data_IF_861777472797
#
_entry.id   IF_861777472797
#
_cell.length_a   1.000
_cell.length_b   1.000
_cell.length_c   1.000
_cell.angle_alpha   90.00
_cell.angle_beta   90.00
_cell.angle_gamma   90.00
#
_symmetry.space_group_name_H-M   'P 1'
#
loop_
_entity.id
_entity.type
_entity.pdbx_description
1 polymer ?
#
# COMPACT_ATOMS: atom_id res chain seq x y z
N UNK A 1 -29.84 0.06 -8.23
CA UNK A 1 -28.89 1.17 -7.52
C UNK A 1 -27.88 1.96 -8.38
N UNK A 2 -28.41 3.71 -7.81
CA UNK A 2 -27.36 4.66 -9.05
C UNK A 2 -25.86 4.29 -9.17
N UNK A 3 -25.12 3.61 -10.13
CA UNK A 3 -23.55 3.85 -10.20
C UNK A 3 -23.68 5.38 -9.42
N UNK A 4 -22.67 5.69 -8.89
CA UNK A 4 -21.59 7.26 -8.77
C UNK A 4 -20.94 7.46 -9.59
N UNK A 5 -21.85 8.05 -10.85
CA UNK A 5 -20.69 8.73 -11.92
C UNK A 5 -19.14 9.25 -11.53
N UNK A 6 -17.96 8.72 -12.07
CA UNK A 6 -17.03 9.36 -11.90
C UNK A 6 -16.74 10.71 -12.48
N UNK A 7 -16.36 11.92 -11.43
CA UNK A 7 -16.23 13.00 -11.64
C UNK A 7 -15.22 13.76 -11.38
N UNK A 8 -14.82 14.98 -11.81
CA UNK A 8 -13.54 15.82 -12.08
C UNK A 8 -14.26 17.03 -12.00
N UNK A 9 -13.33 17.56 -10.78
CA UNK A 9 -13.63 19.08 -10.69
C UNK A 9 -13.28 19.86 -11.94
N UNK A 10 -11.84 19.28 -12.38
CA UNK A 10 -11.67 20.28 -13.60
C UNK A 10 -12.66 20.31 -15.03
N UNK A 11 -13.46 19.23 -15.19
CA UNK A 11 -14.59 19.07 -16.34
C UNK A 11 -16.14 20.02 -15.24
N UNK A 12 -16.14 20.80 -14.52
CA UNK A 12 -17.08 21.32 -13.83
C UNK A 12 -16.51 22.48 -13.43
N UNK A 13 -15.50 23.52 -12.94
CA UNK A 13 -14.99 24.44 -12.59
C UNK A 13 -13.29 24.01 -12.56
N UNK A 14 -13.07 24.66 -13.78
CA UNK A 14 -11.47 24.47 -13.84
C UNK A 14 -10.39 25.40 -13.49
N UNK A 15 -11.12 26.54 -13.04
CA UNK A 15 -10.68 27.77 -12.27
C UNK A 15 -10.34 27.17 -11.20
N UNK A 16 -11.50 26.86 -10.31
CA UNK A 16 -11.69 26.17 -8.98
C UNK A 16 -10.47 25.31 -8.81
N UNK A 17 -10.28 24.42 -9.91
CA UNK A 17 -9.38 23.19 -9.68
C UNK A 17 -8.35 23.72 -9.87
N UNK A 18 -7.43 24.74 -10.15
CA UNK A 18 -6.29 25.42 -10.78
C UNK A 18 -6.00 26.25 -9.03
N UNK A 19 -7.40 27.19 -8.73
CA UNK A 19 -6.21 27.92 -7.85
C UNK A 19 -6.39 26.50 -6.33
N UNK A 20 -7.21 26.07 -6.01
CA UNK A 20 -7.04 24.53 -5.46
C UNK A 20 -5.67 23.99 -5.60
N UNK A 21 -5.06 23.42 -6.85
CA UNK A 21 -3.76 22.91 -7.35
C UNK A 21 -2.80 24.18 -7.00
N UNK A 22 -2.94 25.05 -6.75
CA UNK A 22 -1.83 26.39 -7.03
C UNK A 22 -1.65 26.55 -5.15
N UNK A 23 -2.43 26.60 -4.40
CA UNK A 23 -2.63 26.76 -2.86
C UNK A 23 -1.81 24.58 -2.49
N UNK A 24 -2.29 23.62 -2.98
CA UNK A 24 -1.54 22.55 -2.56
C UNK A 24 0.20 22.83 -3.34
N UNK A 25 0.47 23.65 -3.97
CA UNK A 25 1.53 23.52 -4.33
C UNK A 25 2.75 24.47 -3.73
N UNK A 26 2.01 25.64 -3.16
CA UNK A 26 2.91 26.60 -2.28
C UNK A 26 2.74 25.73 -1.26
N UNK A 27 1.77 25.23 -0.43
CA UNK A 27 1.87 24.41 0.70
C UNK A 27 3.26 23.66 0.65
N UNK A 28 3.99 23.29 -0.05
CA UNK A 28 5.04 22.80 -0.17
C UNK A 28 6.43 24.07 0.48
N UNK A 29 6.64 25.15 0.06
CA UNK A 29 7.52 26.14 0.20
C UNK A 29 7.02 26.58 2.17
N UNK A 30 6.16 26.16 3.00
CA UNK A 30 5.81 26.20 4.14
C UNK A 30 6.77 25.85 4.94
N UNK A 31 6.90 26.50 6.12
CA UNK A 31 8.60 26.59 7.01
C UNK A 31 8.63 25.45 7.54
N UNK A 32 7.08 24.66 8.29
CA UNK A 32 6.54 24.09 9.23
C UNK A 32 5.40 23.28 9.18
N UNK A 33 5.71 22.27 9.54
CA UNK A 33 4.69 21.07 9.02
C UNK A 33 3.13 21.65 9.33
N UNK A 34 3.19 22.59 11.03
CA UNK A 34 1.67 22.73 11.01
C UNK A 34 1.57 23.80 10.08
N UNK A 35 1.98 24.68 9.44
CA UNK A 35 2.00 25.68 8.78
C UNK A 35 1.43 25.16 7.06
N UNK A 36 2.00 23.88 6.54
CA UNK A 36 1.72 22.83 5.40
C UNK A 36 0.29 22.25 5.57
N UNK A 37 0.02 21.83 6.66
CA UNK A 37 -1.15 21.03 7.35
C UNK A 37 -2.40 22.69 6.99
N UNK A 38 -2.00 23.42 7.64
CA UNK A 38 -3.10 25.02 7.45
C UNK A 38 -2.99 25.37 6.27
N UNK A 39 -2.53 25.44 5.33
CA UNK A 39 -2.64 25.60 3.68
C UNK A 39 -3.52 24.36 2.98
N UNK A 40 -2.79 23.48 3.34
CA UNK A 40 -3.94 22.18 2.75
C UNK A 40 -5.24 22.45 3.36
N UNK A 41 -5.59 22.61 4.95
CA UNK A 41 -6.45 22.49 4.74
C UNK A 41 -7.54 24.03 4.34
N UNK A 42 -6.77 24.94 4.18
CA UNK A 42 -7.30 25.72 2.54
C UNK A 42 -7.96 25.41 1.93
N UNK A 43 -7.26 24.37 1.16
CA UNK A 43 -7.07 23.89 -0.18
C UNK A 43 -8.72 23.35 -0.11
N UNK A 44 -8.87 22.28 1.23
CA UNK A 44 -9.70 21.68 1.08
C UNK A 44 -11.40 22.42 1.46
N UNK A 45 -10.86 23.49 1.65
CA UNK A 45 -12.45 24.17 2.26
C UNK A 45 -13.14 24.87 0.78
N UNK A 46 -11.96 25.28 0.20
CA UNK A 46 -12.45 25.39 -1.75
C UNK A 46 -13.32 24.19 -2.40
N UNK A 47 -13.08 23.06 -1.70
CA UNK A 47 -13.50 22.01 -2.58
C UNK A 47 -15.48 21.74 -2.53
N UNK A 48 -16.02 22.09 -3.18
CA UNK A 48 -17.08 21.66 -3.15
C UNK A 48 -18.02 20.57 -2.43
N UNK A 49 -19.20 20.82 -0.88
CA UNK A 49 -18.96 19.17 -0.75
C UNK A 49 -20.47 18.70 -1.47
N UNK A 50 -20.54 17.20 -1.30
CA UNK A 50 -19.69 16.43 -0.72
C UNK A 50 -18.52 16.42 -1.53
N UNK A 51 -17.00 16.63 -0.62
CA UNK A 51 -15.99 16.50 -1.59
C UNK A 51 -15.64 14.86 -2.11
N UNK A 52 -16.42 14.06 -1.81
CA UNK A 52 -16.09 12.49 -1.92
C UNK A 52 -16.39 12.06 -3.37
N UNK A 53 -17.31 13.40 -3.83
CA UNK A 53 -18.04 13.54 -5.28
C UNK A 53 -16.72 13.75 -6.78
N UNK A 54 -15.72 14.16 -6.21
CA UNK A 54 -14.68 14.58 -7.08
C UNK A 54 -13.29 13.61 -6.71
N UNK A 55 -13.10 12.78 -8.12
CA UNK A 55 -11.73 11.89 -7.52
C UNK A 55 -10.79 13.08 -7.15
N UNK A 56 -10.47 13.65 -8.32
CA UNK A 56 -9.43 15.18 -8.27
C UNK A 56 -10.00 16.63 -7.86
N UNK A 57 -9.61 17.77 -7.29
CA UNK A 57 -8.42 16.89 -6.32
C UNK A 57 -8.42 16.69 -5.13
N UNK A 58 -9.96 16.13 -4.79
CA UNK A 58 -10.33 15.67 -3.43
C UNK A 58 -9.19 14.47 -2.94
N UNK A 59 -8.76 13.31 -3.55
CA UNK A 59 -7.97 12.24 -3.06
C UNK A 59 -6.66 12.57 -3.58
N UNK A 60 -6.38 13.36 -3.96
CA UNK A 60 -4.38 13.66 -3.89
C UNK A 60 -4.41 15.06 -2.66
N UNK A 61 -5.25 15.82 -2.61
CA UNK A 61 -5.37 16.89 -1.37
C UNK A 61 -5.25 15.80 -0.16
N UNK A 62 -6.40 14.94 0.08
CA UNK A 62 -6.47 14.07 1.57
C UNK A 62 -5.59 13.07 1.68
N UNK A 63 -5.15 12.56 0.41
CA UNK A 63 -3.36 11.78 0.92
C UNK A 63 -2.30 12.59 0.91
N UNK A 64 -1.94 13.93 0.67
CA UNK A 64 -1.29 15.06 1.26
C UNK A 64 -1.34 15.35 2.83
N UNK A 65 -2.64 15.20 2.90
CA UNK A 65 -3.00 15.66 4.61
C UNK A 65 -2.77 14.74 4.98
N UNK A 66 -3.11 13.64 4.79
CA UNK A 66 -2.89 12.37 5.62
C UNK A 66 -1.12 11.73 5.78
N UNK A 67 -0.51 12.54 4.57
CA UNK A 67 0.95 12.02 4.72
C UNK A 67 1.79 12.72 5.85
N UNK A 68 1.01 14.32 6.08
CA UNK A 68 1.52 15.11 6.80
C UNK A 68 1.12 14.98 8.64
N UNK A 69 0.06 14.22 8.70
CA UNK A 69 0.00 13.47 10.11
C UNK A 69 0.57 12.08 10.28
N UNK A 70 1.10 11.62 9.12
CA UNK A 70 1.55 10.42 9.22
C UNK A 70 3.24 11.00 9.72
N UNK A 71 3.81 12.08 9.40
CA UNK A 71 5.32 12.47 9.95
C UNK A 71 4.74 13.41 10.96
N UNK A 72 3.44 13.40 11.72
CA UNK A 72 3.52 13.76 13.16
C UNK A 72 3.39 12.80 13.80
N UNK A 73 3.10 11.60 13.63
CA UNK A 73 2.76 9.90 13.74
C UNK A 73 1.05 10.21 14.95
N UNK A 74 0.24 10.88 14.49
CA UNK A 74 -1.16 10.96 14.01
C UNK A 74 -1.60 10.25 13.42
N UNK A 75 -1.51 9.01 13.88
CA UNK A 75 -1.82 8.17 12.74
C UNK A 75 -3.65 8.05 12.45
N UNK A 76 -3.98 8.48 13.83
CA UNK A 76 -5.79 8.66 13.85
C UNK A 76 -6.10 9.65 12.89
N UNK A 77 -5.73 10.63 12.79
CA UNK A 77 -5.98 11.50 11.85
C UNK A 77 -4.98 11.49 10.25
N UNK A 78 -3.92 10.33 10.10
CA UNK A 78 -4.10 10.63 8.80
C UNK A 78 -4.84 9.37 8.43
N UNK A 79 -5.35 8.15 9.10
CA UNK A 79 -6.16 7.17 8.85
C UNK A 79 -7.61 7.82 8.14
N UNK A 80 -8.38 9.28 9.09
CA UNK A 80 -9.32 9.68 8.64
C UNK A 80 -9.19 10.31 7.14
N UNK A 81 -8.09 11.08 7.24
CA UNK A 81 -7.72 11.31 5.66
C UNK A 81 -7.60 10.90 4.26
N UNK A 82 -6.42 9.64 4.43
CA UNK A 82 -6.87 8.60 3.83
C UNK A 82 -8.18 7.80 3.63
N UNK A 83 -9.00 7.81 4.35
CA UNK A 83 -10.35 7.06 3.84
C UNK A 83 -11.32 7.48 3.21
N UNK A 84 -11.10 9.36 3.45
CA UNK A 84 -11.74 10.31 2.54
C UNK A 84 -11.24 10.21 1.08
N UNK A 85 -9.91 9.96 0.98
CA UNK A 85 -9.12 9.75 -0.54
C UNK A 85 -9.68 8.28 -1.16
N UNK A 86 -9.97 7.03 -0.32
CA UNK A 86 -9.95 6.04 -0.47
C UNK A 86 -11.38 6.19 -1.14
N UNK A 87 -12.11 6.65 -0.46
CA UNK A 87 -13.93 6.59 -1.26
C UNK A 87 -13.72 8.06 -1.97
N UNK A 88 -13.13 8.72 -1.77
CA UNK A 88 -13.10 9.41 -3.49
C UNK A 88 -12.77 8.43 -4.93
N UNK A 89 -11.96 7.69 -4.45
CA UNK A 89 -11.26 7.05 -5.80
C UNK A 89 -12.15 5.77 -5.81
N UNK A 90 -13.30 5.36 -5.00
CA UNK A 90 -14.07 4.35 -4.92
C UNK A 90 -14.10 3.67 -6.53
N UNK A 91 -14.68 4.33 -7.53
CA UNK A 91 -15.04 3.84 -8.59
C UNK A 91 -13.42 4.38 -9.47
N UNK A 92 -12.55 4.75 -9.33
CA UNK A 92 -11.18 4.68 -10.06
C UNK A 92 -10.24 4.27 -8.81
N UNK A 93 -10.15 2.86 -8.11
CA UNK A 93 -8.81 2.51 -7.38
C UNK A 93 -7.46 3.02 -7.95
N UNK A 94 -6.33 2.67 -6.93
CA UNK A 94 -4.99 3.52 -7.06
C UNK A 94 -4.14 3.04 -5.92
N UNK A 95 -3.39 2.14 -6.74
CA UNK A 95 -2.14 1.97 -5.95
C UNK A 95 -1.65 2.46 -4.78
N UNK A 96 -1.19 3.64 -5.47
CA UNK A 96 -0.38 4.60 -4.21
C UNK A 96 -1.42 5.08 -3.44
N UNK A 97 -2.83 5.01 -3.33
CA UNK A 97 -3.55 5.41 -2.22
C UNK A 97 -3.76 4.54 -1.35
N UNK A 98 -3.67 2.65 -1.89
CA UNK A 98 -3.69 1.81 -1.52
C UNK A 98 -2.70 1.40 -0.40
N UNK A 99 -1.13 2.36 -0.61
CA UNK A 99 -0.19 1.92 -0.04
C UNK A 99 -0.10 2.55 0.89
N UNK A 100 -0.79 4.42 1.13
CA UNK A 100 -0.57 4.84 2.17
C UNK A 100 -1.83 4.54 3.07
N UNK A 101 -2.70 3.54 2.81
CA UNK A 101 -3.80 3.55 3.58
C UNK A 101 -3.14 2.08 4.28
N UNK A 102 -2.23 1.57 3.95
CA UNK A 102 -1.25 -0.20 4.51
C UNK A 102 -1.00 0.53 5.01
N UNK A 103 0.23 1.24 4.64
CA UNK A 103 1.38 1.96 6.03
C UNK A 103 0.42 2.25 7.35
N UNK A 104 -0.63 3.08 6.89
CA UNK A 104 -0.84 4.16 8.20
C UNK A 104 -1.71 2.93 9.10
N UNK A 105 -2.79 1.40 8.12
CA UNK A 105 -2.78 0.45 9.38
C UNK A 105 -2.04 -0.13 9.92
N UNK A 106 -0.58 -0.07 9.24
CA UNK A 106 0.33 -0.92 10.12
C UNK A 106 0.93 -0.34 11.31
N UNK A 107 0.91 1.04 11.19
CA UNK A 107 1.73 1.87 11.85
C UNK A 107 0.70 1.98 13.47
N UNK A 108 -0.67 2.00 13.08
CA UNK A 108 -2.05 1.98 14.32
C UNK A 108 -1.53 0.13 14.42
N UNK A 109 -1.47 -1.03 14.07
CA UNK A 109 -1.21 -2.31 14.71
C UNK A 109 -2.15 -3.09 13.98
N UNK A 110 -3.32 -2.36 12.83
CA UNK A 110 -3.82 -3.06 12.63
C UNK A 110 -3.41 -4.23 11.25
N UNK A 111 -3.27 -5.09 11.60
CA UNK A 111 -2.12 -6.18 10.21
C UNK A 111 -2.78 -6.33 9.76
N UNK A 112 -4.27 -6.57 9.56
CA UNK A 112 -5.65 -7.27 8.76
C UNK A 112 -5.46 -6.42 7.47
N UNK A 113 -5.65 -5.03 7.90
CA UNK A 113 -6.36 -3.83 6.95
C UNK A 113 -4.91 -3.60 6.57
N UNK A 114 -3.44 -3.71 6.94
CA UNK A 114 -2.62 -3.37 6.43
C UNK A 114 -1.84 -4.28 5.70
N UNK A 115 -2.26 -5.83 5.81
CA UNK A 115 -1.49 -6.43 4.36
C UNK A 115 -3.10 -6.32 3.43
N UNK A 116 -4.22 -6.39 3.53
CA UNK A 116 -5.46 -6.09 2.54
C UNK A 116 -4.64 -4.75 1.60
N UNK A 117 -4.24 -3.99 2.30
CA UNK A 117 -4.44 -2.55 1.93
C UNK A 117 -3.00 -3.08 0.88
N UNK A 118 -1.89 -3.69 1.48
CA UNK A 118 -0.49 -3.98 0.76
C UNK A 118 -0.75 -4.72 -0.45
N UNK A 119 -1.77 -6.26 -0.36
CA UNK A 119 -2.11 -6.91 -1.29
C UNK A 119 -2.43 -6.19 -2.46
N UNK A 120 -3.24 -5.70 -2.10
CA UNK A 120 -4.26 -4.15 -3.35
C UNK A 120 -3.58 -3.45 -4.16
N UNK A 121 -1.97 -2.62 -3.42
CA UNK A 121 -1.14 -2.24 -3.77
C UNK A 121 -0.38 -3.05 -4.98
N UNK A 122 0.09 -4.15 -4.69
CA UNK A 122 0.96 -5.23 -5.19
C UNK A 122 0.47 -5.92 -6.37
N UNK A 123 -1.02 -6.15 -6.24
CA UNK A 123 -1.92 -6.42 -7.32
C UNK A 123 -1.71 -5.98 -8.49
N UNK A 124 -1.63 -4.36 -7.87
CA UNK A 124 -1.75 -2.87 -9.24
C UNK A 124 -0.40 -2.71 -9.95
N UNK A 125 0.56 -2.43 -8.65
CA UNK A 125 1.80 -1.87 -8.48
C UNK A 125 2.98 -2.80 -8.69
N UNK A 126 3.03 -3.71 -8.35
CA UNK A 126 3.87 -5.04 -7.82
C UNK A 126 4.88 -4.19 -7.03
N UNK A 127 6.05 -4.25 -6.91
CA UNK A 127 7.20 -4.31 -5.95
C UNK A 127 7.14 -2.54 -5.70
N UNK A 128 7.25 -1.94 -7.15
CA UNK A 128 7.52 -0.32 -7.10
C UNK A 128 7.58 0.19 -6.03
N UNK A 129 6.06 0.46 -5.56
CA UNK A 129 5.80 1.45 -4.69
C UNK A 129 6.38 1.10 -3.01
N UNK A 130 6.74 0.25 -3.25
CA UNK A 130 7.19 -0.50 -1.78
C UNK A 130 8.85 0.17 -1.62
N UNK A 131 9.12 0.31 -2.14
CA UNK A 131 11.45 -0.13 -2.77
C UNK A 131 11.42 1.61 -2.36
N UNK A 132 10.63 2.63 -2.44
CA UNK A 132 10.58 4.28 -1.98
C UNK A 132 10.22 4.34 -0.60
N UNK A 133 9.37 3.07 0.54
CA UNK A 133 9.23 3.09 1.51
C UNK A 133 10.19 2.65 2.37
N UNK A 134 9.77 2.53 3.75
CA UNK A 134 10.67 1.71 4.79
C UNK A 134 10.66 0.06 4.39
N UNK A 135 11.39 -0.70 4.45
CA UNK A 135 11.61 -2.00 4.41
C UNK A 135 10.68 -2.60 4.85
N UNK A 136 10.38 -2.47 5.93
CA UNK A 136 9.88 -3.15 7.23
C UNK A 136 8.29 -3.37 6.40
N UNK A 137 7.50 -2.47 5.87
CA UNK A 137 6.21 -2.81 5.08
C UNK A 137 6.11 -3.61 4.14
N UNK A 138 7.42 -3.88 3.12
CA UNK A 138 7.59 -5.15 2.11
C UNK A 138 7.55 -6.21 3.07
N UNK A 139 8.42 -6.44 3.89
CA UNK A 139 8.77 -8.05 4.64
C UNK A 139 7.98 -7.98 5.23
N UNK A 140 6.39 -7.37 5.86
CA UNK A 140 5.68 -7.52 6.65
C UNK A 140 4.91 -8.38 5.20
N UNK A 141 4.71 -7.81 4.59
CA UNK A 141 3.53 -7.94 3.56
C UNK A 141 4.01 -9.33 2.82
N UNK A 142 5.62 -9.23 2.18
CA UNK A 142 6.16 -10.63 2.11
C UNK A 142 5.83 -11.58 3.06
N UNK A 143 6.19 -11.85 4.34
CA UNK A 143 5.86 -12.95 5.07
C UNK A 143 4.00 -13.28 5.42
N UNK A 144 3.98 -12.46 5.76
CA UNK A 144 2.25 -12.92 5.50
C UNK A 144 1.69 -12.90 4.24
N UNK A 145 1.57 -12.99 3.23
CA UNK A 145 1.49 -13.36 2.29
C UNK A 145 2.26 -15.14 2.20
N UNK A 146 3.33 -15.24 2.80
CA UNK A 146 3.90 -16.73 2.60
C UNK A 146 3.16 -17.31 3.63
N UNK A 147 2.61 -17.03 4.97
CA UNK A 147 1.76 -17.70 5.96
C UNK A 147 0.30 -17.87 4.91
N UNK A 148 -0.12 -17.01 4.46
CA UNK A 148 -1.21 -17.27 3.84
C UNK A 148 -1.52 -18.18 3.01
N UNK A 149 -0.29 -18.57 1.89
CA UNK A 149 -0.18 -19.35 1.02
C UNK A 149 0.77 -20.27 1.03
N UNK A 150 0.97 -21.22 2.41
CA UNK A 150 2.02 -22.18 2.80
C UNK A 150 2.12 -23.26 1.56
N UNK A 151 1.21 -23.77 0.20
CA UNK A 151 1.32 -24.93 -0.58
C UNK A 151 3.06 -24.33 -1.68
N UNK A 152 3.15 -23.14 -1.42
CA UNK A 152 4.51 -22.57 -2.53
C UNK A 152 5.92 -23.42 -1.69
N UNK A 153 5.78 -23.65 -0.64
CA UNK A 153 7.27 -24.06 -0.07
C UNK A 153 7.20 -25.74 0.29
N UNK A 154 6.38 -26.44 -0.18
CA UNK A 154 6.32 -28.13 -0.16
C UNK A 154 7.22 -28.28 -1.45
N UNK A 155 6.93 -27.93 -2.27
CA UNK A 155 7.60 -27.93 -3.98
C UNK A 155 9.06 -27.58 -3.73
N UNK A 156 9.77 -27.44 -3.01
CA UNK A 156 11.44 -26.49 -3.23
C UNK A 156 12.17 -27.56 -1.87
N UNK A 157 11.47 -27.75 -0.47
CA UNK A 157 12.20 -28.62 0.13
C UNK A 157 12.12 -30.25 -0.07
N UNK A 158 11.04 -30.87 -0.65
CA UNK A 158 11.16 -32.19 -1.71
C UNK A 158 12.04 -32.24 -2.99
N UNK A 159 12.32 -31.16 -3.22
CA UNK A 159 13.60 -31.07 -4.67
C UNK A 159 14.97 -31.87 -3.34
N UNK A 160 15.46 -31.12 -2.59
CA UNK A 160 16.66 -31.00 -1.71
C UNK A 160 16.62 -32.13 -1.16
N UNK A 161 15.98 -32.85 -1.08
CA UNK A 161 15.79 -34.60 -0.33
C UNK A 161 15.87 -35.74 -0.98
N UNK A 162 15.69 -35.04 -1.94
CA UNK A 162 15.84 -36.49 -3.55
C UNK A 162 16.86 -36.62 -4.19
N UNK A 163 18.14 -35.79 -3.76
CA UNK A 163 19.49 -35.84 -4.05
C UNK A 163 20.71 -36.48 -3.19
N UNK A 164 20.85 -36.49 -2.02
CA UNK A 164 21.76 -37.12 -1.17
C UNK A 164 21.59 -38.44 -0.48
N UNK A 165 21.22 -39.32 -1.07
CA UNK A 165 21.36 -40.66 -0.93
C UNK A 165 21.34 -41.51 -1.66
N UNK A 166 22.73 -41.57 -2.35
CA UNK A 166 23.24 -42.98 -2.81
C UNK A 166 24.12 -44.03 -1.58
N UNK A 167 23.03 -44.85 -1.52
CA UNK A 167 23.65 -46.10 -0.85
C UNK A 167 24.91 -46.71 -1.90
N UNK A 168 26.25 -46.64 -1.74
CA UNK A 168 27.66 -47.87 -2.36
C UNK A 168 26.87 -49.24 -2.12
N UNK A 169 26.61 -50.07 -2.84
CA UNK A 169 26.32 -51.34 -2.75
C UNK A 169 27.42 -52.36 -1.95
N UNK A 170 27.73 -52.61 -1.01
CA UNK A 170 28.49 -53.28 -0.41
C UNK A 170 28.38 -54.65 -1.33
N UNK A 171 29.39 -54.97 -2.00
CA UNK A 171 29.85 -56.55 -2.39
C UNK A 171 29.76 -56.84 -1.94
N UNK A 172 29.00 -58.31 -1.71
CA UNK A 172 29.65 -59.58 -0.57
C UNK A 172 30.37 -60.21 -1.11
N UNK A 173 31.46 -60.73 -0.42
CA UNK A 173 32.32 -61.58 -0.71
C UNK A 173 32.60 -63.09 0.04
N UNK A 174 32.06 -64.46 -0.45
CA UNK A 174 31.43 -65.05 -0.17
C UNK A 174 33.33 -66.18 0.14
N UNK A 175 32.76 -66.92 0.93
CA UNK A 175 34.29 -67.88 1.99
C UNK A 175 34.23 -69.11 0.95
N UNK A 176 35.52 -69.40 0.31
CA UNK A 176 35.65 -70.52 -0.30
C UNK A 176 35.81 -71.70 0.78
N UNK A 177 35.48 -72.55 1.03
CA UNK A 177 35.59 -73.53 1.80
C UNK A 177 36.57 -74.17 1.13
N UNK A 178 37.84 -74.75 1.15
CA UNK A 178 38.46 -75.91 0.82
C UNK A 178 38.37 -76.71 2.20
N UNK A 179 38.30 -78.50 1.84
CA UNK A 179 38.58 -79.12 2.66
C UNK A 179 40.03 -79.38 3.25
#
# INVERSE_FOLDING_TARGET
>A
MNERKTMYLSDINPELNSEINNIICESRQAKTLQERIDELMRAWDLIPKPATQFVTPTSGLCSEISGRFKELKDYSKALEWINIALEARKTVPDGSTFLWAGIIYYELGDMENAYKYFDLTYNELRYTPFSMEDKKYWQFYKQRKEELNPKKKTKSKIRYFQTTFFVPYLTAVTPTTRM
#
